data_IF_163902281849
#
_entry.id   IF_163902281849
#
_cell.length_a   1.000
_cell.length_b   1.000
_cell.length_c   1.000
_cell.angle_alpha   90.00
_cell.angle_beta   90.00
_cell.angle_gamma   90.00
#
_symmetry.space_group_name_H-M   'P 1'
#
loop_
_entity.id
_entity.type
_entity.pdbx_description
1 polymer ?
#
# COMPACT_ATOMS: atom_id res chain seq x y z
N UNK A 1 -3.83 -21.32 -2.77
CA UNK A 1 -2.48 -21.62 -3.07
C UNK A 1 -1.91 -21.48 -4.44
N UNK A 2 -1.05 -20.31 -4.68
CA UNK A 2 -0.66 -19.62 -5.97
C UNK A 2 0.12 -20.95 -6.84
N UNK A 3 -0.99 -21.37 -8.34
CA UNK A 3 -0.28 -22.56 -9.02
C UNK A 3 0.63 -21.93 -10.32
N UNK A 4 1.00 -20.22 -10.12
CA UNK A 4 1.82 -19.89 -11.44
C UNK A 4 3.18 -20.27 -11.33
N UNK A 5 4.00 -19.97 -12.18
CA UNK A 5 5.38 -20.25 -12.20
C UNK A 5 5.74 -18.81 -11.18
N UNK A 6 7.38 -19.20 -10.82
CA UNK A 6 7.91 -18.18 -10.15
C UNK A 6 8.11 -17.07 -10.82
N UNK A 7 7.60 -16.18 -11.97
CA UNK A 7 7.65 -15.69 -12.96
C UNK A 7 6.36 -14.51 -12.57
N UNK A 8 5.12 -15.71 -12.60
CA UNK A 8 3.76 -15.52 -12.63
C UNK A 8 3.33 -14.83 -10.87
N UNK A 9 4.44 -15.20 -10.21
CA UNK A 9 3.91 -15.11 -8.56
C UNK A 9 4.81 -13.53 -8.67
N UNK A 10 6.02 -13.54 -9.27
CA UNK A 10 6.94 -11.85 -9.06
C UNK A 10 5.97 -10.96 -9.94
N UNK A 11 5.78 -11.07 -10.87
CA UNK A 11 4.66 -9.98 -11.40
C UNK A 11 3.34 -9.74 -10.81
N UNK A 12 3.10 -10.73 -10.02
CA UNK A 12 1.57 -10.74 -8.89
C UNK A 12 2.25 -9.77 -8.35
N UNK A 13 2.78 -10.19 -7.31
CA UNK A 13 3.78 -9.17 -6.30
C UNK A 13 4.14 -7.88 -6.89
N UNK A 14 4.64 -7.57 -7.75
CA UNK A 14 4.77 -6.31 -8.29
C UNK A 14 3.49 -5.68 -8.81
N UNK A 15 2.15 -5.97 -9.14
CA UNK A 15 1.36 -5.18 -9.20
C UNK A 15 0.35 -5.14 -8.11
N UNK A 16 0.57 -6.02 -7.09
CA UNK A 16 0.04 -5.44 -5.51
C UNK A 16 0.81 -4.74 -4.80
N UNK A 17 1.97 -4.57 -5.19
CA UNK A 17 2.99 -3.52 -4.30
C UNK A 17 2.50 -1.99 -5.53
N UNK A 18 2.26 -2.03 -6.77
CA UNK A 18 2.15 -0.84 -7.21
C UNK A 18 0.56 -0.45 -6.97
N UNK A 19 -0.71 -1.69 -6.67
CA UNK A 19 -1.72 -0.74 -6.32
C UNK A 19 -1.62 -0.06 -5.03
N UNK A 20 -1.01 -1.40 -3.78
CA UNK A 20 -0.97 -0.25 -2.62
C UNK A 20 0.03 1.13 -2.72
N UNK A 21 1.16 1.21 -3.37
CA UNK A 21 1.51 2.70 -3.38
C UNK A 21 0.35 3.56 -3.79
N UNK A 22 -0.29 3.18 -4.99
CA UNK A 22 -1.31 4.02 -5.44
C UNK A 22 -2.44 4.21 -3.91
N UNK A 23 -2.70 3.56 -3.59
CA UNK A 23 -3.36 3.61 -2.17
C UNK A 23 -2.91 4.69 -1.03
N UNK A 24 -1.62 4.28 -0.68
CA UNK A 24 -0.61 5.11 -0.20
C UNK A 24 -0.83 6.59 -0.49
N UNK A 25 -0.48 6.84 -1.43
CA UNK A 25 -0.78 8.55 -2.55
C UNK A 25 -2.27 8.71 -2.34
N UNK A 26 -2.95 7.77 -2.23
CA UNK A 26 -4.80 8.37 -2.24
C UNK A 26 -4.53 8.92 -0.99
N UNK A 27 -4.32 7.87 0.07
CA UNK A 27 -4.41 8.33 1.54
C UNK A 27 -3.63 9.89 1.93
N UNK A 28 -2.72 9.82 1.14
CA UNK A 28 -1.98 11.35 1.61
C UNK A 28 -2.61 12.61 0.86
N UNK A 29 -2.99 12.22 -0.38
CA UNK A 29 -4.22 12.70 -0.52
C UNK A 29 -5.37 13.53 -0.08
N UNK A 30 -5.82 12.57 0.68
CA UNK A 30 -7.32 12.59 1.46
C UNK A 30 -6.52 13.74 2.98
N UNK A 31 -5.07 13.29 2.98
CA UNK A 31 -5.19 14.26 4.27
C UNK A 31 -4.53 15.44 3.91
N UNK A 32 -4.20 15.96 2.53
CA UNK A 32 -4.21 16.97 2.41
C UNK A 32 -5.41 17.98 2.11
N UNK A 33 -6.31 17.70 1.90
CA UNK A 33 -7.65 18.31 1.74
C UNK A 33 -8.48 18.36 3.22
N UNK A 34 -7.40 18.27 4.41
CA UNK A 34 -7.76 18.22 5.39
C UNK A 34 -8.53 17.65 6.32
N UNK A 35 -8.32 16.67 6.71
CA UNK A 35 -8.95 15.14 7.59
C UNK A 35 -8.30 14.57 8.62
N UNK A 36 -7.31 15.55 8.86
CA UNK A 36 -6.21 15.30 10.01
C UNK A 36 -5.27 14.63 9.84
N UNK A 37 -4.57 14.36 10.80
CA UNK A 37 -3.63 13.34 10.74
C UNK A 37 -4.20 11.99 10.93
N UNK A 38 -4.08 11.23 9.87
CA UNK A 38 -4.36 9.94 9.80
C UNK A 38 -3.35 8.94 10.54
N UNK A 39 -3.65 7.47 10.97
CA UNK A 39 -2.84 6.71 11.52
C UNK A 39 -3.48 5.50 11.38
N UNK A 40 -2.39 4.47 11.06
CA UNK A 40 -3.04 2.96 10.45
C UNK A 40 -2.37 2.16 9.51
N UNK A 41 -2.95 0.90 9.54
CA UNK A 41 -2.32 0.14 8.86
C UNK A 41 -3.24 -0.84 8.24
N UNK A 42 -3.00 -0.97 6.65
CA UNK A 42 -4.05 -1.58 5.95
C UNK A 42 -3.27 -2.55 5.36
N UNK A 43 -3.63 -4.26 5.42
CA UNK A 43 -2.95 -4.97 5.20
C UNK A 43 -3.64 -5.81 4.11
N UNK A 44 -2.74 -5.82 3.10
CA UNK A 44 -3.11 -6.81 1.71
C UNK A 44 -2.67 -8.28 1.64
N UNK A 45 -2.83 -9.17 1.25
CA UNK A 45 -1.90 -10.13 0.80
C UNK A 45 -0.98 -10.17 -0.05
N UNK A 46 0.39 -9.56 0.34
CA UNK A 46 1.63 -9.73 -0.90
C UNK A 46 2.05 -7.80 -0.40
N UNK A 47 1.14 -6.92 0.45
CA UNK A 47 1.65 -5.86 0.77
C UNK A 47 1.03 -5.26 2.05
N UNK A 48 1.41 -4.11 2.32
CA UNK A 48 1.27 -3.48 3.52
C UNK A 48 1.41 -2.03 3.28
N UNK A 49 -0.01 -1.41 3.36
CA UNK A 49 0.15 0.03 3.30
C UNK A 49 -0.07 0.82 4.48
N UNK A 50 1.04 1.29 5.61
CA UNK A 50 1.01 2.03 6.85
C UNK A 50 1.35 3.35 6.82
N UNK A 51 1.13 4.26 8.16
CA UNK A 51 1.54 5.43 8.66
C UNK A 51 1.56 5.20 9.76
N UNK A 52 3.08 6.02 10.08
CA UNK A 52 3.39 6.25 11.23
C UNK A 52 3.83 7.85 11.71
N UNK A 53 3.10 8.09 12.99
CA UNK A 53 2.98 9.65 13.61
C UNK A 53 4.20 10.63 13.10
N UNK A 54 3.83 11.71 12.16
CA UNK A 54 4.64 12.39 11.46
C UNK A 54 5.09 11.92 9.80
N UNK A 55 5.12 10.58 9.50
CA UNK A 55 5.20 10.03 8.54
C UNK A 55 4.19 10.10 7.16
N UNK A 56 4.79 10.45 6.04
CA UNK A 56 3.50 9.93 4.99
C UNK A 56 3.09 8.30 4.84
N UNK A 57 2.00 8.26 4.46
CA UNK A 57 1.58 7.16 3.95
C UNK A 57 3.04 6.23 2.90
N UNK A 58 3.09 5.13 3.18
CA UNK A 58 3.70 3.78 2.86
C UNK A 58 3.33 2.58 2.24
N UNK A 59 3.89 2.49 1.22
CA UNK A 59 3.37 0.73 0.82
C UNK A 59 5.02 -0.28 0.63
N UNK A 60 4.85 -1.13 1.95
CA UNK A 60 6.02 -2.32 1.66
C UNK A 60 5.69 -3.65 1.67
#
# INVERSE_FOLDING_TARGET
MFTGSAEQMREHQARVLQAAQEVAALLTRLEAEGLGPAQGQIRFPGAIVQKRDGENWTAE
#
